data_IF_550263404708
#
_entry.id   IF_550263404708
#
_cell.length_a   1.000
_cell.length_b   1.000
_cell.length_c   1.000
_cell.angle_alpha   90.00
_cell.angle_beta   90.00
_cell.angle_gamma   90.00
#
_symmetry.space_group_name_H-M   'P 1'
#
loop_
_entity.id
_entity.type
_entity.pdbx_description
1 polymer ?
#
# COMPACT_ATOMS: atom_id res chain seq x y z
N UNK A 1 27.08 -9.60 15.83
CA UNK A 1 26.95 -8.42 16.44
C UNK A 1 26.61 -7.98 14.83
N UNK A 2 25.11 -7.85 14.75
CA UNK A 2 24.39 -7.05 13.67
C UNK A 2 25.09 -5.46 13.31
N UNK A 3 25.22 -5.42 12.50
CA UNK A 3 25.61 -3.72 12.09
C UNK A 3 24.65 -3.10 12.22
N UNK A 4 24.65 -1.94 12.22
CA UNK A 4 23.76 -1.03 13.04
C UNK A 4 23.82 -0.33 11.12
N UNK A 5 22.88 -0.49 10.75
CA UNK A 5 22.99 -0.08 9.07
C UNK A 5 22.58 1.66 9.46
N UNK A 6 23.99 2.23 9.59
CA UNK A 6 23.79 3.53 9.52
C UNK A 6 23.90 4.41 7.87
N UNK A 7 22.44 4.43 8.12
CA UNK A 7 22.08 4.91 6.85
C UNK A 7 22.73 6.50 6.80
N UNK A 8 22.92 7.43 7.69
CA UNK A 8 23.53 8.52 7.38
C UNK A 8 24.36 8.66 6.44
N UNK A 9 23.79 9.40 5.21
CA UNK A 9 24.45 9.75 4.31
C UNK A 9 24.16 8.83 3.07
N UNK A 10 23.52 8.46 3.51
CA UNK A 10 22.67 7.67 1.74
C UNK A 10 22.02 7.90 0.83
N UNK A 11 21.65 8.17 -0.73
CA UNK A 11 20.84 9.10 -0.97
C UNK A 11 19.38 8.27 -0.66
N UNK A 12 18.62 9.68 -1.04
CA UNK A 12 16.71 9.27 -1.14
C UNK A 12 16.95 7.93 -2.06
N UNK A 13 16.35 6.95 -1.88
CA UNK A 13 15.88 5.74 -2.66
C UNK A 13 14.32 6.14 -3.16
N UNK A 14 13.95 5.61 -4.70
CA UNK A 14 13.10 6.15 -5.25
C UNK A 14 12.66 4.59 -6.06
N UNK A 15 11.38 4.55 -5.90
CA UNK A 15 11.18 3.28 -6.92
C UNK A 15 9.46 3.77 -7.39
N UNK A 16 9.79 3.32 -8.55
CA UNK A 16 8.66 4.21 -9.50
C UNK A 16 7.57 2.90 -9.91
N UNK A 17 6.40 3.14 -9.06
CA UNK A 17 5.11 2.64 -9.14
C UNK A 17 4.20 3.42 -10.30
N UNK A 18 2.94 2.62 -10.77
CA UNK A 18 1.95 2.81 -11.29
C UNK A 18 0.41 2.61 -10.61
N UNK A 19 -0.33 3.53 -10.13
CA UNK A 19 -1.72 3.38 -9.70
C UNK A 19 -2.82 3.40 -10.61
N UNK A 20 -3.47 2.05 -11.28
CA UNK A 20 -4.14 2.18 -12.07
C UNK A 20 -3.39 1.67 -13.35
N UNK A 21 -3.41 0.78 -13.78
CA UNK A 21 -2.89 -0.06 -14.90
C UNK A 21 -3.55 0.40 -16.50
N UNK A 22 -3.99 1.48 -16.33
CA UNK A 22 -5.00 2.43 -17.62
C UNK A 22 -4.33 2.60 -19.21
N UNK A 23 -2.66 3.28 -18.75
CA UNK A 23 -2.22 3.49 -19.13
C UNK A 23 -1.20 2.46 -20.37
N UNK A 24 -1.28 0.53 -19.90
CA UNK A 24 -0.84 0.45 -20.67
C UNK A 24 -1.92 -0.73 -21.12
N UNK A 25 -2.07 0.00 -22.49
CA UNK A 25 -3.08 -0.36 -23.04
C UNK A 25 -3.19 -2.34 -23.59
N UNK A 26 -1.72 -2.57 -24.07
CA UNK A 26 -1.80 -4.14 -24.24
C UNK A 26 -0.58 -4.50 -23.27
N UNK A 27 -0.85 -5.91 -22.54
CA UNK A 27 -0.44 -6.63 -21.73
C UNK A 27 1.70 -6.51 -21.87
N UNK A 28 1.39 -6.74 -23.26
CA UNK A 28 3.28 -6.74 -24.25
C UNK A 28 4.06 -5.85 -23.99
N UNK A 29 3.10 -4.61 -23.66
CA UNK A 29 3.88 -3.34 -24.01
C UNK A 29 4.57 -3.01 -21.90
N UNK A 30 4.53 -3.96 -21.08
CA UNK A 30 5.18 -4.34 -19.65
C UNK A 30 6.36 -4.30 -19.64
N UNK A 31 6.99 -4.91 -20.87
CA UNK A 31 8.34 -4.59 -20.89
C UNK A 31 8.89 -3.50 -20.98
N UNK A 32 8.83 -2.59 -21.62
CA UNK A 32 9.20 -1.21 -22.29
C UNK A 32 8.83 -0.30 -20.27
N UNK A 33 7.82 -0.30 -20.09
CA UNK A 33 7.30 0.08 -18.60
C UNK A 33 8.82 -0.43 -17.70
N UNK A 34 8.29 -1.35 -17.84
CA UNK A 34 9.82 -2.11 -16.67
C UNK A 34 11.03 -1.74 -17.44
N UNK A 35 11.65 -1.39 -18.21
CA UNK A 35 12.84 -1.05 -18.82
C UNK A 35 13.05 0.55 -18.40
N UNK A 36 11.79 1.33 -18.58
CA UNK A 36 12.01 2.31 -17.74
C UNK A 36 11.80 2.70 -16.69
N UNK A 37 11.75 1.72 -15.66
CA UNK A 37 12.47 1.16 -14.10
C UNK A 37 10.97 1.74 -13.35
N UNK A 38 10.15 0.88 -14.22
CA UNK A 38 8.62 0.44 -13.47
C UNK A 38 8.68 -0.53 -12.74
N UNK A 39 8.37 -0.45 -11.04
CA UNK A 39 8.42 -1.91 -10.64
C UNK A 39 6.98 -2.60 -9.96
N UNK A 40 6.13 -1.78 -9.66
CA UNK A 40 5.07 -1.76 -8.75
C UNK A 40 3.76 -1.15 -9.64
N UNK A 41 2.73 -1.89 -9.55
CA UNK A 41 1.67 -2.09 -10.43
C UNK A 41 0.37 -2.21 -9.31
N UNK A 42 -0.80 -0.94 -9.27
CA UNK A 42 -2.32 -1.70 -9.03
C UNK A 42 -2.77 -1.53 -9.90
N UNK A 43 -4.02 -2.87 -10.50
CA UNK A 43 -4.62 -2.47 -11.68
C UNK A 43 -5.41 -1.65 -12.11
N UNK A 44 -6.17 -1.16 -10.99
CA UNK A 44 -7.05 -0.24 -11.09
C UNK A 44 -6.37 1.23 -9.88
N UNK A 45 -7.42 2.05 -10.32
CA UNK A 45 -7.79 3.09 -9.34
C UNK A 45 -9.12 3.20 -8.59
N UNK A 46 -9.86 4.35 -8.97
CA UNK A 46 -11.05 4.19 -8.89
C UNK A 46 -12.14 3.55 -9.61
N UNK A 47 -13.26 3.12 -9.32
CA UNK A 47 -14.28 2.90 -10.27
C UNK A 47 -13.84 1.97 -11.42
N UNK A 48 -14.08 1.77 -12.40
CA UNK A 48 -13.29 0.78 -12.94
C UNK A 48 -12.55 1.16 -14.36
N UNK A 49 -11.03 -0.11 -14.43
CA UNK A 49 -10.10 0.51 -15.04
C UNK A 49 -9.96 -0.67 -16.26
N UNK A 50 -9.15 -0.42 -17.10
CA UNK A 50 -8.93 -1.72 -18.22
C UNK A 50 -9.02 -2.62 -17.40
N UNK A 51 -8.63 -3.48 -16.49
CA UNK A 51 -7.57 -4.53 -16.20
C UNK A 51 -8.64 -4.84 -14.84
N UNK A 52 -9.52 -3.83 -13.80
CA UNK A 52 -10.01 -5.00 -12.43
C UNK A 52 -11.03 -3.62 -12.11
N UNK A 53 -11.82 -4.07 -11.92
CA UNK A 53 -12.51 -2.84 -10.34
C UNK A 53 -12.10 -2.48 -9.36
N UNK A 54 -12.08 -1.66 -9.47
CA UNK A 54 -10.93 -0.45 -8.40
C UNK A 54 -12.09 -0.02 -7.23
N UNK A 55 -12.50 -0.12 -6.03
CA UNK A 55 -13.19 0.90 -5.21
C UNK A 55 -13.04 2.26 -5.46
N UNK A 56 -14.47 2.93 -4.96
CA UNK A 56 -14.87 4.22 -5.03
C UNK A 56 -15.90 3.72 -5.77
N UNK A 57 -16.99 4.64 -5.90
CA UNK A 57 -18.08 5.22 -6.77
C UNK A 57 -18.69 4.05 -6.73
N UNK A 58 -19.10 2.92 -5.97
CA UNK A 58 -19.78 2.24 -5.73
C UNK A 58 -19.56 0.85 -6.86
N UNK A 59 -18.79 0.89 -7.31
CA UNK A 59 -18.25 -0.38 -8.49
C UNK A 59 -17.82 -1.84 -8.14
N UNK A 60 -18.60 -2.78 -7.83
CA UNK A 60 -18.63 -4.38 -7.58
C UNK A 60 -17.68 -5.08 -8.72
N UNK A 61 -17.31 -5.53 -8.51
CA UNK A 61 -16.64 -6.45 -9.72
C UNK A 61 -15.37 -6.99 -9.60
N UNK A 62 -14.90 -7.92 -10.60
CA UNK A 62 -13.16 -8.45 -10.55
C UNK A 62 -12.49 -7.98 -11.51
N UNK A 63 -11.39 -9.15 -11.73
CA UNK A 63 -10.62 -8.79 -13.14
C UNK A 63 -11.14 -8.67 -13.89
N UNK A 64 -11.09 -7.45 -15.37
CA UNK A 64 -11.81 -7.73 -16.68
C UNK A 64 -10.38 -7.19 -17.97
N UNK A 65 -10.65 -7.80 -19.09
CA UNK A 65 -10.15 -7.77 -19.69
C UNK A 65 -9.00 -8.98 -20.40
N UNK A 66 -7.79 -7.77 -20.22
CA UNK A 66 -6.26 -9.00 -20.63
C UNK A 66 -5.88 -8.98 -18.90
N UNK A 67 -6.33 -8.88 -18.00
CA UNK A 67 -5.67 -8.85 -16.23
C UNK A 67 -5.22 -10.05 -16.27
N UNK A 68 -5.61 -11.05 -16.68
CA UNK A 68 -4.87 -12.18 -16.31
C UNK A 68 -2.91 -12.32 -16.89
N UNK A 69 -3.37 -12.10 -18.43
CA UNK A 69 -2.27 -11.99 -19.19
C UNK A 69 -1.02 -11.06 -18.47
N UNK A 70 -1.88 -9.80 -18.03
CA UNK A 70 -1.20 -8.65 -17.41
C UNK A 70 0.02 -9.07 -16.18
N UNK A 71 -0.76 -9.95 -15.34
CA UNK A 71 -0.46 -10.79 -13.96
C UNK A 71 0.67 -11.61 -14.41
N UNK A 72 0.25 -12.49 -15.58
CA UNK A 72 1.42 -12.97 -16.12
C UNK A 72 2.60 -12.78 -16.12
N UNK A 73 2.56 -11.28 -17.27
CA UNK A 73 3.44 -10.67 -17.19
C UNK A 73 4.49 -9.71 -16.45
N UNK A 74 3.78 -9.56 -15.68
CA UNK A 74 4.28 -8.73 -14.19
C UNK A 74 4.86 -9.78 -13.29
N UNK A 75 4.82 -11.32 -13.22
CA UNK A 75 5.56 -11.98 -12.90
C UNK A 75 6.35 -12.43 -13.45
N UNK A 76 6.68 -12.28 -14.77
CA UNK A 76 7.60 -12.80 -15.33
C UNK A 76 8.77 -12.08 -15.25
N UNK A 77 8.52 -10.56 -14.89
CA UNK A 77 9.41 -9.56 -15.22
C UNK A 77 9.62 -9.24 -13.80
N UNK A 78 9.13 -10.01 -12.41
CA UNK A 78 9.55 -9.96 -10.97
C UNK A 78 8.74 -8.31 -10.41
N UNK A 79 7.97 -8.19 -10.87
CA UNK A 79 7.43 -7.19 -10.71
C UNK A 79 6.31 -7.38 -9.40
N UNK A 80 6.47 -6.21 -8.89
CA UNK A 80 5.37 -6.13 -7.60
C UNK A 80 4.03 -5.90 -7.66
N UNK A 81 2.82 -6.76 -7.15
CA UNK A 81 1.49 -6.03 -7.45
C UNK A 81 1.38 -5.50 -5.89
N UNK A 82 0.53 -4.34 -6.34
CA UNK A 82 -0.07 -3.74 -5.63
C UNK A 82 -1.32 -4.00 -5.54
N UNK A 83 -2.35 -4.25 -4.19
CA UNK A 83 -3.63 -4.32 -4.48
C UNK A 83 -4.44 -3.43 -3.69
N UNK A 84 -3.76 -2.11 -3.67
CA UNK A 84 -4.56 -0.78 -2.52
C UNK A 84 -5.79 -0.52 -4.37
N UNK A 85 -6.41 0.30 -3.72
CA UNK A 85 -7.46 0.44 -4.43
C UNK A 85 -8.44 -0.40 -5.14
N UNK A 86 -7.87 -1.75 -5.00
CA UNK A 86 -8.23 -2.86 -5.66
C UNK A 86 -9.69 -3.31 -5.47
N UNK A 87 -11.13 -3.53 -6.00
CA UNK A 87 -11.99 -3.51 -5.30
C UNK A 87 -12.04 -5.22 -4.96
N UNK A 88 -12.81 -5.69 -3.62
CA UNK A 88 -12.45 -6.70 -2.77
C UNK A 88 -12.73 -8.00 -3.21
N UNK A 89 -13.27 -8.26 -5.22
CA UNK A 89 -13.21 -9.37 -5.59
C UNK A 89 -12.54 -9.44 -6.44
N UNK A 90 -11.69 -8.12 -6.94
CA UNK A 90 -10.00 -8.13 -7.82
C UNK A 90 -9.34 -8.53 -6.65
N UNK A 91 -9.14 -7.89 -5.76
CA UNK A 91 -8.07 -8.66 -4.70
C UNK A 91 -7.82 -10.09 -4.69
N UNK A 92 -9.21 -10.99 -4.53
CA UNK A 92 -9.45 -12.07 -4.27
C UNK A 92 -8.84 -12.84 -5.70
N UNK A 93 -9.24 -12.35 -6.92
CA UNK A 93 -8.73 -12.78 -8.12
C UNK A 93 -7.12 -12.69 -8.41
N UNK A 94 -6.36 -11.65 -8.06
CA UNK A 94 -5.29 -11.04 -8.04
C UNK A 94 -4.63 -11.63 -7.44
N UNK A 95 -4.56 -12.50 -6.13
CA UNK A 95 -3.92 -13.22 -5.22
C UNK A 95 -3.93 -14.86 -5.85
N UNK A 96 -5.33 -14.75 -6.12
CA UNK A 96 -5.42 -16.28 -6.60
C UNK A 96 -4.14 -16.58 -7.86
N UNK A 97 -4.25 -15.29 -9.01
CA UNK A 97 -3.65 -15.84 -10.01
C UNK A 97 -2.00 -15.82 -10.05
N UNK A 98 -1.52 -14.22 -9.18
CA UNK A 98 -0.35 -13.53 -9.34
C UNK A 98 -0.16 -14.56 -8.20
N UNK A 99 1.58 -15.16 -8.25
CA UNK A 99 2.60 -15.84 -7.83
C UNK A 99 3.46 -15.36 -6.95
N UNK A 100 3.94 -13.94 -7.24
CA UNK A 100 4.89 -12.84 -6.84
C UNK A 100 4.79 -12.28 -5.51
N UNK A 101 5.64 -11.24 -5.37
CA UNK A 101 5.32 -10.20 -4.11
C UNK A 101 4.15 -9.37 -4.22
N UNK A 102 3.44 -9.45 -3.19
CA UNK A 102 2.14 -8.51 -3.02
C UNK A 102 2.45 -7.85 -1.72
N UNK A 103 1.97 -6.19 -2.46
CA UNK A 103 1.75 -5.18 -1.34
C UNK A 103 0.35 -4.30 -1.20
N UNK A 104 -0.05 -3.76 -0.28
CA UNK A 104 -0.50 -2.86 -0.31
C UNK A 104 -0.30 -1.84 -0.11
N UNK A 105 -0.04 -0.78 -0.84
CA UNK A 105 1.20 0.59 -0.52
C UNK A 105 0.70 1.55 0.79
N UNK A 106 -1.05 1.88 0.28
CA UNK A 106 -1.92 2.76 1.04
C UNK A 106 -3.09 2.52 1.01
N UNK A 107 -3.16 1.64 2.40
CA UNK A 107 -4.83 0.90 2.63
C UNK A 107 -4.56 0.86 3.78
N UNK A 108 -6.16 1.16 4.68
CA UNK A 108 -6.46 0.95 5.67
C UNK A 108 -7.11 -0.40 6.12
N UNK A 109 -8.16 -0.55 7.63
CA UNK A 109 -8.76 -1.53 8.19
C UNK A 109 -10.41 -1.33 8.21
N UNK A 110 -11.04 -1.76 7.37
CA UNK A 110 -12.15 -1.90 7.65
C UNK A 110 -13.08 -2.29 9.23
N UNK A 111 -11.99 -2.57 10.03
CA UNK A 111 -12.48 -3.10 11.06
C UNK A 111 -12.74 -1.43 11.56
N UNK A 112 -12.11 -0.52 11.66
CA UNK A 112 -11.49 0.54 12.55
C UNK A 112 -12.58 2.21 11.56
N UNK A 113 -12.52 1.62 9.77
CA UNK A 113 -13.09 3.05 9.08
C UNK A 113 -13.85 1.85 8.64
N UNK A 114 -15.33 1.78 8.06
CA UNK A 114 -16.06 1.34 7.68
C UNK A 114 -16.02 1.82 5.90
N UNK A 115 -16.24 1.14 5.05
CA UNK A 115 -16.08 1.67 3.77
C UNK A 115 -15.53 0.48 2.36
N UNK A 116 -15.51 0.44 1.34
CA UNK A 116 -15.50 -0.13 0.35
C UNK A 116 -13.66 -0.09 0.13
N UNK A 117 -13.36 1.11 0.55
CA UNK A 117 -11.91 1.91 0.09
C UNK A 117 -10.67 0.44 0.87
N UNK A 118 -11.04 0.29 2.36
CA UNK A 118 -10.50 -0.09 3.64
C UNK A 118 -10.69 -1.55 3.51
N UNK A 119 -9.51 -2.47 3.46
CA UNK A 119 -9.68 -3.70 3.45
C UNK A 119 -10.19 -4.64 4.93
N UNK A 120 -11.59 -5.96 4.58
CA UNK A 120 -11.86 -6.56 5.58
C UNK A 120 -10.54 -7.78 6.04
N UNK A 121 -10.69 -7.98 7.35
CA UNK A 121 -9.75 -8.65 7.77
C UNK A 121 -9.29 -10.02 6.91
N UNK A 122 -10.09 -10.64 6.03
CA UNK A 122 -9.86 -11.89 5.66
C UNK A 122 -8.90 -11.06 4.26
N UNK A 123 -8.69 -10.53 4.11
CA UNK A 123 -7.85 -9.90 3.08
C UNK A 123 -6.93 -9.33 3.11
N UNK A 124 -6.40 -8.88 4.42
CA UNK A 124 -5.48 -8.45 5.59
C UNK A 124 -4.65 -9.40 5.63
N UNK A 125 -5.51 -10.96 5.95
CA UNK A 125 -4.60 -11.84 6.24
C UNK A 125 -4.11 -12.33 5.16
N UNK A 126 -5.06 -12.52 4.09
CA UNK A 126 -4.49 -13.01 2.80
C UNK A 126 -2.83 -12.35 2.13
N UNK A 127 -2.95 -11.27 2.61
CA UNK A 127 -1.65 -9.98 2.13
C UNK A 127 -0.34 -10.16 3.05
N UNK A 128 -0.80 -10.65 4.38
CA UNK A 128 -0.03 -11.45 5.63
C UNK A 128 0.41 -12.94 5.19
N UNK A 129 -0.29 -13.61 5.08
CA UNK A 129 -0.19 -15.16 4.66
C UNK A 129 1.10 -15.21 3.22
N UNK A 130 0.54 -14.56 2.29
CA UNK A 130 1.80 -13.95 1.25
C UNK A 130 3.37 -13.26 1.63
N UNK A 131 3.34 -12.74 2.87
CA UNK A 131 4.43 -12.51 3.34
C UNK A 131 4.91 -10.66 3.09
N UNK A 132 3.26 -10.49 2.54
CA UNK A 132 3.37 -8.88 1.88
C UNK A 132 3.21 -8.25 3.26
N UNK A 133 3.21 -6.68 3.13
CA UNK A 133 3.21 -5.30 3.91
C UNK A 133 1.95 -4.76 3.99
N UNK A 134 1.83 -3.96 4.35
CA UNK A 134 0.50 -3.31 4.75
C UNK A 134 0.76 -1.85 4.58
N UNK A 135 0.89 -0.68 3.65
CA UNK A 135 1.62 0.53 4.08
C UNK A 135 0.01 1.13 4.40
N UNK A 136 0.23 1.73 5.91
CA UNK A 136 -1.36 2.78 5.97
C UNK A 136 -1.52 3.74 5.35
N UNK A 137 -2.28 4.02 4.72
CA UNK A 137 -2.85 5.92 4.03
C UNK A 137 -3.33 6.75 5.71
N UNK A 138 -2.82 8.03 5.25
CA UNK A 138 -2.98 9.41 5.92
C UNK A 138 -3.93 9.82 5.67
N UNK A 139 -4.91 9.39 4.55
CA UNK A 139 -5.90 10.33 4.06
C UNK A 139 -7.06 9.79 4.75
N UNK A 140 -7.42 11.37 5.47
CA UNK A 140 -8.54 11.51 6.46
C UNK A 140 -9.72 10.97 5.88
N UNK A 141 -10.29 10.72 4.89
CA UNK A 141 -11.69 10.59 4.45
C UNK A 141 -11.54 8.50 4.74
N UNK A 142 -10.01 8.53 4.93
CA UNK A 142 -9.83 6.51 5.18
C UNK A 142 -9.58 6.48 6.95
N UNK A 143 -9.47 7.28 7.19
CA UNK A 143 -9.01 7.36 9.33
C UNK A 143 -10.37 8.05 9.57
N UNK A 144 -11.40 8.65 8.83
CA UNK A 144 -12.47 8.92 9.80
C UNK A 144 -13.35 7.45 10.16
N UNK A 145 -13.54 7.46 11.83
CA UNK A 145 -14.14 6.45 11.72
C UNK A 145 -15.85 5.98 11.78
N UNK A 146 -16.37 6.87 10.97
CA UNK A 146 -17.56 7.36 10.63
C UNK A 146 -17.90 6.92 8.88
N UNK A 147 -19.26 6.06 9.21
CA UNK A 147 -19.31 5.82 7.12
C UNK A 147 -19.20 7.09 6.57
N UNK A 148 -18.32 6.78 5.77
CA UNK A 148 -18.75 7.68 3.98
C UNK A 148 -19.31 6.93 2.79
N UNK A 149 -20.50 7.54 2.40
CA UNK A 149 -20.93 6.79 1.14
C UNK A 149 -19.70 6.79 0.03
N UNK A 150 -19.07 5.97 -0.20
CA UNK A 150 -17.95 5.84 -1.12
C UNK A 150 -18.13 6.18 -2.81
N UNK A 151 -19.65 5.62 -2.68
CA UNK A 151 -19.97 5.97 -4.06
C UNK A 151 -20.62 7.92 -4.37
N UNK A 152 -20.87 8.04 -3.71
CA UNK A 152 -20.55 9.60 -3.25
C UNK A 152 -19.73 10.38 -2.56
N UNK A 153 -19.01 10.09 -2.98
CA UNK A 153 -17.18 10.60 -1.71
C UNK A 153 -17.73 12.58 -2.01
N UNK A 154 -18.34 12.97 -0.79
CA UNK A 154 -18.04 14.16 -0.48
C UNK A 154 -16.81 15.49 -1.47
N UNK A 155 -16.38 16.21 -2.01
CA UNK A 155 -15.85 17.22 -3.06
C UNK A 155 -15.04 18.04 -1.99
N UNK A 156 -15.58 17.76 -0.30
CA UNK A 156 -15.20 18.37 0.77
C UNK A 156 -15.27 17.92 1.82
N UNK A 157 -14.82 17.74 2.73
CA UNK A 157 -14.74 16.82 4.03
C UNK A 157 -15.84 17.54 4.67
N UNK A 158 -16.63 16.15 5.47
CA UNK A 158 -17.54 16.49 5.89
C UNK A 158 -16.91 16.23 7.47
N UNK A 159 -16.12 16.27 7.67
CA UNK A 159 -16.07 16.55 9.71
C UNK A 159 -14.45 17.59 9.60
N UNK A 160 -14.55 18.72 10.92
CA UNK A 160 -13.43 19.20 11.26
C UNK A 160 -11.97 18.31 10.78
N UNK A 161 -11.05 19.21 10.45
CA UNK A 161 -9.62 18.85 10.46
C UNK A 161 -8.95 18.75 11.59
N UNK A 162 -9.45 18.48 12.75
CA UNK A 162 -8.94 18.28 14.29
C UNK A 162 -9.46 16.80 14.68
N UNK A 163 -10.93 16.58 14.12
CA UNK A 163 -11.45 15.12 14.15
C UNK A 163 -10.91 13.90 13.91
N UNK A 164 -9.66 13.88 13.11
CA UNK A 164 -9.40 12.93 12.66
C UNK A 164 -7.13 13.07 13.11
N UNK A 165 -7.06 12.51 13.61
CA UNK A 165 -5.87 12.53 14.55
C UNK A 165 -4.68 11.58 13.79
N UNK A 166 -3.28 11.97 14.21
CA UNK A 166 -2.23 11.00 14.20
C UNK A 166 -2.94 9.20 15.13
N UNK A 167 -3.16 9.83 16.30
CA UNK A 167 -3.42 8.48 16.75
C UNK A 167 -5.19 7.57 16.04
N UNK A 168 -5.66 7.73 15.52
CA UNK A 168 -6.46 7.42 14.34
C UNK A 168 -6.00 6.97 13.43
N UNK A 169 -4.66 7.08 12.91
CA UNK A 169 -3.57 6.32 12.21
C UNK A 169 -2.70 5.35 12.62
N UNK A 170 -2.40 5.43 13.94
CA UNK A 170 -1.67 4.48 14.57
C UNK A 170 -2.50 3.10 14.79
N UNK A 171 -3.92 3.15 15.41
CA UNK A 171 -4.96 2.57 15.69
C UNK A 171 -4.59 1.61 14.36
N UNK A 172 -4.85 2.03 13.01
CA UNK A 172 -4.94 0.91 11.91
C UNK A 172 -3.43 0.20 11.72
N UNK A 173 -2.26 0.99 12.28
CA UNK A 173 -0.68 0.39 12.47
C UNK A 173 -0.87 -1.08 13.67
N UNK A 174 -1.81 -0.83 14.57
CA UNK A 174 -1.67 -1.33 15.74
C UNK A 174 -2.71 -2.80 15.56
N UNK A 175 -3.80 -2.74 14.55
CA UNK A 175 -4.38 -3.58 14.25
C UNK A 175 -3.81 -4.77 13.23
N UNK A 176 -3.34 -4.26 12.68
CA UNK A 176 -2.80 -4.92 11.62
C UNK A 176 -2.02 -5.39 12.39
N UNK A 177 -0.83 -4.85 13.22
CA UNK A 177 -0.01 -5.84 14.10
C UNK A 177 -0.43 -6.48 15.02
N UNK A 178 -1.97 -6.24 15.57
CA UNK A 178 -2.22 -7.88 16.60
C UNK A 178 -3.03 -8.87 15.62
N UNK A 179 -3.17 -8.63 14.52
CA UNK A 179 -4.11 -9.56 13.73
C UNK A 179 -3.02 -10.62 12.90
N UNK A 180 -1.56 -9.65 12.88
CA UNK A 180 -0.08 -10.89 12.29
C UNK A 180 0.17 -11.14 13.74
N UNK A 181 0.07 -11.02 14.86
CA UNK A 181 0.61 -11.09 16.20
C UNK A 181 2.33 -11.16 16.09
N UNK A 182 2.70 -9.76 15.49
CA UNK A 182 4.53 -8.80 14.70
C UNK A 182 3.94 -7.83 14.66
N UNK A 183 5.51 -7.30 14.32
CA UNK A 183 4.79 -5.56 13.53
C UNK A 183 5.68 -6.36 12.23
N UNK A 184 5.92 -7.12 11.20
CA UNK A 184 6.11 -7.20 10.36
C UNK A 184 5.36 -7.26 8.76
N UNK A 185 4.04 -7.01 9.21
CA UNK A 185 3.44 -6.94 8.24
C UNK A 185 2.83 -5.20 7.93
N UNK A 186 2.97 -4.46 8.61
CA UNK A 186 2.62 -2.66 8.68
C UNK A 186 3.79 -2.09 7.99
N UNK A 187 3.45 -0.95 7.47
CA UNK A 187 4.19 -0.01 6.92
C UNK A 187 3.95 1.36 6.81
N UNK A 188 4.52 2.30 6.25
CA UNK A 188 3.92 3.73 6.41
C UNK A 188 3.52 3.73 5.08
N UNK A 189 2.34 3.88 4.66
CA UNK A 189 1.85 4.60 3.17
C UNK A 189 1.40 5.63 3.26
N UNK A 190 1.42 6.47 3.36
CA UNK A 190 1.11 7.83 3.71
C UNK A 190 0.23 8.97 2.67
N UNK A 191 0.32 8.18 1.45
CA UNK A 191 -0.58 8.73 0.61
C UNK A 191 -0.05 10.46 0.03
N UNK A 192 0.84 11.27 0.30
CA UNK A 192 1.14 12.57 0.58
C UNK A 192 0.46 13.04 -1.31
N UNK A 193 0.55 14.29 -1.49
CA UNK A 193 0.31 14.73 -2.03
C UNK A 193 -1.35 14.45 -3.37
N UNK A 194 -1.76 12.61 -2.94
CA UNK A 194 -2.89 12.19 -3.26
C UNK A 194 -4.08 12.66 -2.66
N UNK A 195 -3.48 12.81 -1.26
CA UNK A 195 -5.18 13.08 -0.33
C UNK A 195 -5.12 14.55 -0.21
N UNK A 196 -4.90 15.49 -1.75
CA UNK A 196 -4.85 17.29 -1.12
C UNK A 196 -4.15 17.16 -0.08
N UNK A 197 -2.80 16.72 0.35
CA UNK A 197 -2.26 17.45 0.98
C UNK A 197 -1.95 17.83 2.22
N UNK A 198 -1.77 18.61 3.27
CA UNK A 198 -1.69 18.86 4.45
C UNK A 198 -3.26 19.36 4.61
N UNK A 199 -4.42 19.24 3.88
CA UNK A 199 -5.25 19.36 4.40
C UNK A 199 -6.09 18.11 4.88
N UNK A 200 -6.10 17.02 3.61
CA UNK A 200 -6.27 15.61 3.82
C UNK A 200 -5.43 15.10 4.71
N UNK A 201 -4.61 15.45 5.34
CA UNK A 201 -3.85 14.60 5.79
C UNK A 201 -4.56 14.69 7.50
N UNK A 202 -3.75 13.99 8.66
CA UNK A 202 -4.47 14.15 9.71
C UNK A 202 -3.72 15.12 10.53
N UNK A 203 -4.58 15.81 11.78
CA UNK A 203 -4.47 17.17 12.22
C UNK A 203 -2.25 17.44 12.34
N UNK A 204 -2.22 16.68 13.35
CA UNK A 204 -1.19 16.83 13.30
C UNK A 204 0.21 16.83 12.09
N UNK A 205 -0.17 16.41 10.73
CA UNK A 205 0.69 16.24 9.85
C UNK A 205 0.62 17.48 8.54
N UNK A 206 1.66 18.45 9.04
CA UNK A 206 1.73 19.54 7.90
C UNK A 206 2.83 18.93 6.68
N UNK A 207 3.82 18.14 7.09
CA UNK A 207 4.98 17.96 6.21
C UNK A 207 5.07 16.06 6.48
N UNK A 208 5.83 15.50 5.26
CA UNK A 208 6.53 14.53 5.69
C UNK A 208 7.36 14.19 6.86
N UNK A 209 8.02 15.76 7.09
CA UNK A 209 9.17 15.71 8.27
C UNK A 209 8.23 15.42 9.45
N UNK A 210 6.68 15.67 9.60
CA UNK A 210 5.85 14.75 10.73
C UNK A 210 5.97 13.36 11.28
N UNK A 211 5.99 12.97 9.93
CA UNK A 211 6.40 11.41 10.28
C UNK A 211 6.47 10.63 11.59
N UNK A 212 7.66 11.50 11.45
CA UNK A 212 8.73 11.16 12.74
C UNK A 212 7.78 11.28 14.55
N UNK A 213 6.79 11.98 14.07
CA UNK A 213 5.71 11.72 15.44
C UNK A 213 4.84 10.38 15.66
N UNK A 214 5.20 9.52 14.48
CA UNK A 214 4.48 8.09 14.58
C UNK A 214 5.42 7.57 15.82
N UNK A 215 6.72 7.71 15.72
CA UNK A 215 7.35 6.81 16.41
C UNK A 215 7.05 7.14 18.29
N UNK A 216 6.72 7.94 18.88
CA UNK A 216 6.05 8.20 20.27
C UNK A 216 4.87 7.53 20.37
N UNK A 217 4.04 7.67 19.45
CA UNK A 217 2.89 7.00 19.85
C UNK A 217 2.98 5.71 19.91
N UNK A 218 3.83 4.72 18.97
CA UNK A 218 4.45 3.27 19.13
C UNK A 218 4.74 3.28 20.29
N UNK A 219 5.43 3.88 20.78
CA UNK A 219 6.10 3.95 22.21
C UNK A 219 5.66 3.78 23.14
N UNK A 220 4.28 4.92 23.00
CA UNK A 220 2.90 4.71 24.32
C UNK A 220 2.58 3.56 23.87
N UNK A 221 2.08 2.85 23.31
CA UNK A 221 1.78 1.52 22.79
C UNK A 221 2.29 0.31 23.28
N UNK A 222 3.50 0.53 24.01
CA UNK A 222 4.58 -0.60 24.35
C UNK A 222 5.41 -0.99 23.22
N UNK A 223 5.36 -0.61 21.60
CA UNK A 223 6.12 -1.24 20.95
C UNK A 223 7.60 -0.85 21.24
N UNK A 224 8.14 -2.37 20.89
CA UNK A 224 9.77 -1.50 20.94
C UNK A 224 10.49 -1.08 19.56
N UNK A 225 12.03 -1.12 19.96
CA UNK A 225 12.47 -0.27 19.13
C UNK A 225 12.60 -0.87 17.80
N UNK A 226 12.50 -2.38 17.77
CA UNK A 226 13.09 -3.37 16.75
C UNK A 226 11.54 -3.42 15.87
N UNK A 227 10.44 -3.39 16.57
CA UNK A 227 8.91 -2.99 15.83
C UNK A 227 8.95 -1.89 15.15
N UNK A 228 9.14 -0.89 15.93
CA UNK A 228 9.15 0.73 15.28
C UNK A 228 10.22 0.74 13.99
N UNK A 229 11.69 0.63 13.91
CA UNK A 229 11.63 0.02 13.17
C UNK A 229 11.94 -0.57 11.75
N UNK A 230 10.73 -1.90 12.24
CA UNK A 230 9.87 -2.52 10.95
C UNK A 230 8.76 -1.90 10.53
N UNK A 231 8.31 -1.03 11.31
CA UNK A 231 6.75 -0.32 11.06
C UNK A 231 7.79 1.09 10.08
N UNK A 232 8.13 1.65 10.19
CA UNK A 232 9.13 2.89 9.84
C UNK A 232 9.80 2.28 8.68
N UNK A 233 10.24 1.58 8.40
CA UNK A 233 11.53 1.24 7.26
C UNK A 233 11.54 0.06 6.65
N UNK A 234 11.88 -0.85 7.74
CA UNK A 234 12.46 -2.20 7.34
C UNK A 234 11.49 -3.14 6.76
N UNK A 235 10.09 -2.97 6.98
CA UNK A 235 9.46 -3.89 6.29
C UNK A 235 9.20 -3.75 4.49
N UNK A 236 9.21 -2.55 4.48
CA UNK A 236 9.14 -1.95 3.47
C UNK A 236 10.64 -2.63 1.75
N UNK A 237 11.63 -2.17 2.92
CA UNK A 237 13.20 -2.86 2.28
C UNK A 237 13.08 -4.20 2.54
N UNK A 238 12.43 -4.98 3.30
CA UNK A 238 12.82 -6.37 3.22
C UNK A 238 11.79 -7.54 2.52
N UNK A 239 10.58 -7.09 2.19
CA UNK A 239 9.57 -8.07 1.66
C UNK A 239 9.23 -7.29 -0.10
N UNK A 240 9.24 -6.19 -0.08
CA UNK A 240 8.73 -5.59 -1.19
C UNK A 240 9.93 -5.30 -2.10
N UNK A 241 11.34 -4.49 -1.44
CA UNK A 241 12.70 -3.98 -2.73
C UNK A 241 13.40 -4.63 -2.59
N UNK A 242 13.36 -5.38 -1.45
CA UNK A 242 14.57 -6.73 -1.53
C UNK A 242 14.76 -7.37 -2.96
N UNK A 243 13.33 -7.60 -3.31
CA UNK A 243 12.93 -8.63 -4.30
C UNK A 243 13.55 -8.42 -5.53
N UNK A 244 12.88 -6.80 -5.74
CA UNK A 244 13.66 -6.11 -6.72
C UNK A 244 15.05 -5.83 -6.98
N UNK A 245 16.08 -6.02 -5.69
CA UNK A 245 17.34 -5.88 -5.64
C UNK A 245 18.24 -7.28 -6.09
N UNK A 246 17.16 -8.53 -5.17
CA UNK A 246 17.83 -9.61 -5.73
C UNK A 246 18.00 -10.44 -7.48
N UNK A 247 16.78 -9.91 -7.72
CA UNK A 247 16.53 -10.16 -9.13
C UNK A 247 17.46 -9.88 -10.13
N UNK A 248 17.80 -8.51 -9.93
CA UNK A 248 19.26 -7.51 -10.49
C UNK A 248 20.21 -8.30 -10.76
N UNK A 249 20.61 -8.81 -9.46
CA UNK A 249 22.19 -8.91 -8.98
C UNK A 249 22.55 -10.83 -9.46
N UNK A 250 21.11 -11.71 -9.73
CA UNK A 250 20.83 -12.96 -10.45
C UNK A 250 21.18 -13.09 -11.75
N UNK A 251 20.08 -11.98 -11.98
CA UNK A 251 20.58 -11.46 -13.88
C UNK A 251 21.71 -11.10 -14.33
N UNK A 252 23.05 -10.58 -13.10
CA UNK A 252 23.75 -10.14 -14.16
C UNK A 252 25.08 -11.52 -13.61
N UNK A 253 24.02 -12.31 -13.20
CA UNK A 253 25.72 -13.60 -13.00
C UNK A 253 25.64 -14.57 -14.66
N UNK A 254 24.63 -13.76 -15.39
CA UNK A 254 24.44 -14.63 -16.75
C UNK A 254 24.42 -14.04 -18.19
N UNK A 255 26.15 -13.89 -18.17
CA UNK A 255 27.13 -13.38 -19.07
C UNK A 255 28.09 -14.03 -19.52
#
# INVERSE_FOLDING_TARGET
>A
MVKEDDHMGSPVGMVLGMEGADSITTPDQLQEWYDGGLRLISLSHYGVSRYSHGTGTGTEGGLVGNAKQLLQEMDSLNMILDVSHTSDESVRQELEIFEGPVIATHQNCRAITPGERQFPDHQIKSVIERGGVIGHSMDTYMLWSKEIDWSNIPPARPFPKDEVTLDNYVDHIDYVCQLAGNSLHAAIGGDTDGQGGMIGAPYEIDTVADYQKIVQLLEQRGYQNEDIENIMYKNLGRGSLNYIYQVKLEGQNVR
#
